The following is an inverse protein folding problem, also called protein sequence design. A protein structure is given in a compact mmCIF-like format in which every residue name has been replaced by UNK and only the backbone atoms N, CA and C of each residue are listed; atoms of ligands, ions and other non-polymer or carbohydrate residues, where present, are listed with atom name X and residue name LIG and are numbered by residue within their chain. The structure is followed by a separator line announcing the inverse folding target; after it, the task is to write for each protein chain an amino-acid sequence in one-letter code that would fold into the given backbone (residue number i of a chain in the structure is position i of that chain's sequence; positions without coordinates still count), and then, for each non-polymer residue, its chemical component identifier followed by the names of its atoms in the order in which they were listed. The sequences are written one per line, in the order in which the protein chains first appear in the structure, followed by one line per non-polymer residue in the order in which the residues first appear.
data_IF_370496527729
#
_entry.id   IF_370496527729
#
_cell.length_a   1.000
_cell.length_b   1.000
_cell.length_c   1.000
_cell.angle_alpha   90.00
_cell.angle_beta   90.00
_cell.angle_gamma   90.00
#
_symmetry.space_group_name_H-M   'P 1'
#
loop_
_entity.id
_entity.type
_entity.pdbx_description
1 polymer ?
#
# COMPACT_ATOMS: atom_id res chain seq x y z
N UNK A 1 -23.39 -25.77 -4.50
CA UNK A 1 -23.96 -25.37 -3.70
C UNK A 1 -23.25 -23.28 -4.41
N UNK A 2 -24.26 -22.17 -4.81
CA UNK A 2 -23.63 -21.01 -5.17
C UNK A 2 -23.00 -20.43 -4.13
N UNK A 3 -22.10 -19.90 -4.79
CA UNK A 3 -21.78 -18.79 -3.46
C UNK A 3 -22.37 -17.31 -3.88
N UNK A 4 -22.38 -16.81 -2.15
CA UNK A 4 -23.02 -15.58 -2.83
C UNK A 4 -22.45 -14.89 -2.64
N UNK A 5 -22.45 -13.43 -3.33
CA UNK A 5 -21.92 -12.30 -3.48
C UNK A 5 -21.81 -11.28 -1.74
N UNK A 6 -20.42 -11.85 -1.94
CA UNK A 6 -19.28 -11.06 -0.76
C UNK A 6 -18.89 -9.78 -0.77
N UNK A 7 -19.52 -8.16 -0.56
CA UNK A 7 -19.03 -7.20 -0.44
C UNK A 7 -18.28 -6.50 1.08
N UNK A 8 -17.70 -7.58 1.59
CA UNK A 8 -16.68 -7.45 2.95
C UNK A 8 -15.42 -5.72 2.33
N UNK A 9 -15.57 -5.18 3.18
CA UNK A 9 -14.73 -4.19 2.62
C UNK A 9 -13.24 -4.53 2.91
N UNK A 10 -13.12 -5.93 3.30
CA UNK A 10 -11.87 -6.73 3.52
C UNK A 10 -11.50 -7.78 4.69
N UNK A 11 -10.84 -9.01 4.54
CA UNK A 11 -10.21 -9.37 3.46
C UNK A 11 -12.01 -9.68 2.31
N UNK A 12 -11.51 -9.32 0.93
CA UNK A 12 -12.25 -8.77 -0.44
C UNK A 12 -12.00 -10.58 -0.81
N UNK A 13 -13.43 -10.65 -1.43
CA UNK A 13 -13.53 -12.12 -2.36
C UNK A 13 -12.42 -12.25 -3.20
N UNK A 14 -12.12 -13.64 -3.08
CA UNK A 14 -11.52 -14.04 -4.47
C UNK A 14 -12.49 -14.56 -5.28
N UNK A 15 -11.92 -14.63 -6.96
CA UNK A 15 -12.22 -15.07 -7.32
C UNK A 15 -12.33 -17.01 -7.37
N UNK A 16 -13.28 -17.36 -8.05
CA UNK A 16 -13.28 -18.75 -7.52
C UNK A 16 -12.01 -19.59 -8.53
N UNK A 17 -11.90 -19.42 -9.57
CA UNK A 17 -10.56 -19.52 -10.29
C UNK A 17 -10.12 -20.08 -9.48
N UNK A 18 -9.35 -18.78 -8.92
CA UNK A 18 -8.08 -18.92 -7.46
C UNK A 18 -8.36 -19.74 -7.02
N UNK A 19 -9.45 -19.48 -6.12
CA UNK A 19 -9.62 -20.67 -4.82
C UNK A 19 -9.86 -22.32 -5.59
N UNK A 20 -10.39 -22.17 -6.41
CA UNK A 20 -10.00 -23.74 -7.00
C UNK A 20 -8.62 -23.87 -7.12
N UNK A 21 -7.95 -23.56 -7.95
CA UNK A 21 -6.29 -23.73 -8.15
C UNK A 21 -5.58 -23.80 -6.89
N UNK A 22 -5.85 -23.33 -5.72
CA UNK A 22 -5.49 -23.27 -4.57
C UNK A 22 -6.11 -24.39 -3.84
N UNK A 23 -7.17 -24.81 -3.75
CA UNK A 23 -7.43 -26.14 -3.36
C UNK A 23 -6.81 -27.55 -4.12
N UNK A 24 -6.93 -27.48 -5.76
CA UNK A 24 -5.81 -28.31 -6.24
C UNK A 24 -4.36 -28.45 -5.70
N UNK A 25 -3.72 -27.42 -5.78
CA UNK A 25 -2.17 -27.54 -5.50
C UNK A 25 -2.08 -27.62 -3.67
N UNK A 26 -2.92 -27.66 -3.31
CA UNK A 26 -3.24 -27.61 -1.86
C UNK A 26 -1.87 -28.66 -1.13
N UNK A 27 -2.11 -30.03 -1.10
CA UNK A 27 -1.74 -31.39 -1.06
C UNK A 27 0.01 -31.80 -1.73
N UNK A 28 -0.20 -31.57 -3.15
CA UNK A 28 0.87 -31.40 -4.01
C UNK A 28 1.31 -30.14 -4.96
N UNK A 29 1.86 -29.31 -4.55
CA UNK A 29 2.65 -28.07 -5.18
C UNK A 29 3.03 -28.64 -6.30
N UNK A 30 2.57 -27.98 -7.81
CA UNK A 30 3.22 -28.60 -9.11
C UNK A 30 3.99 -29.83 -9.37
N UNK A 31 3.35 -31.02 -8.50
CA UNK A 31 4.26 -32.55 -8.57
C UNK A 31 5.05 -32.64 -7.74
N UNK A 32 5.40 -31.92 -6.73
CA UNK A 32 6.40 -32.38 -5.60
C UNK A 32 6.39 -32.94 -4.56
N UNK A 33 5.15 -33.50 -4.44
CA UNK A 33 4.89 -34.54 -3.79
C UNK A 33 4.42 -34.02 -2.53
N UNK A 34 4.40 -32.66 -1.94
CA UNK A 34 4.08 -31.59 -1.06
C UNK A 34 3.78 -30.61 -0.94
N UNK A 35 3.19 -29.63 0.02
CA UNK A 35 2.06 -28.78 0.03
C UNK A 35 3.39 -27.56 -0.10
N UNK A 36 2.62 -26.23 -0.88
CA UNK A 36 3.56 -25.16 -0.70
C UNK A 36 3.75 -24.77 0.85
N UNK A 37 3.06 -24.52 1.72
CA UNK A 37 3.13 -24.39 2.71
C UNK A 37 3.73 -25.20 3.85
N UNK A 38 4.54 -26.56 3.36
CA UNK A 38 5.95 -26.90 3.71
C UNK A 38 7.16 -26.56 3.36
N UNK A 39 7.28 -25.64 2.70
CA UNK A 39 8.02 -25.26 1.21
C UNK A 39 8.94 -24.29 2.04
N UNK A 40 10.09 -24.26 2.26
CA UNK A 40 11.49 -23.37 2.73
C UNK A 40 11.34 -22.70 2.08
N UNK A 41 11.30 -21.35 2.61
CA UNK A 41 11.26 -20.22 2.23
C UNK A 41 12.44 -19.77 1.60
N UNK A 42 13.24 -20.28 1.52
CA UNK A 42 14.30 -20.62 0.69
C UNK A 42 14.52 -21.64 -0.53
N UNK A 43 13.65 -22.42 -0.70
CA UNK A 43 13.54 -23.39 -1.39
C UNK A 43 13.35 -22.61 -3.08
N UNK A 44 13.65 -23.45 -3.90
CA UNK A 44 13.16 -22.82 -5.01
C UNK A 44 11.78 -22.66 -5.53
N UNK A 45 10.79 -23.78 -5.54
CA UNK A 45 9.39 -23.45 -5.25
C UNK A 45 8.98 -21.78 -4.17
N UNK A 46 9.27 -21.27 -3.41
CA UNK A 46 8.84 -20.17 -2.77
C UNK A 46 9.65 -19.05 -3.66
N UNK A 47 11.04 -19.17 -3.44
CA UNK A 47 11.73 -18.40 -4.15
C UNK A 47 11.28 -17.73 -6.07
N UNK A 48 10.68 -19.13 -6.56
CA UNK A 48 9.78 -19.20 -7.85
C UNK A 48 8.57 -18.28 -7.94
N UNK A 49 7.77 -18.25 -6.95
CA UNK A 49 6.42 -17.90 -6.95
C UNK A 49 7.04 -16.36 -6.12
N UNK A 50 7.81 -16.14 -5.49
CA UNK A 50 8.16 -14.59 -5.18
C UNK A 50 9.22 -14.13 -6.37
N UNK A 51 9.76 -14.55 -6.86
CA UNK A 51 10.27 -13.83 -8.41
C UNK A 51 9.06 -13.78 -9.26
N UNK A 52 7.96 -14.70 -9.76
CA UNK A 52 7.25 -14.37 -10.52
C UNK A 52 6.02 -13.30 -10.55
N UNK A 53 5.89 -13.46 -8.81
CA UNK A 53 4.89 -12.49 -8.36
C UNK A 53 5.72 -10.65 -8.08
N UNK A 54 6.68 -10.62 -8.37
CA UNK A 54 7.86 -9.40 -8.07
C UNK A 54 7.93 -9.09 -9.67
N UNK A 55 8.19 -10.09 -10.74
CA UNK A 55 7.76 -9.43 -12.20
C UNK A 55 6.71 -9.29 -12.75
N UNK A 56 5.46 -10.13 -12.41
CA UNK A 56 3.81 -9.59 -12.62
C UNK A 56 3.37 -8.31 -12.19
N UNK A 57 3.81 -7.94 -10.79
CA UNK A 57 3.88 -6.68 -10.09
C UNK A 57 4.59 -5.35 -11.17
N UNK A 58 5.72 -5.23 -11.33
CA UNK A 58 6.91 -4.90 -12.09
C UNK A 58 6.11 -4.45 -14.00
N UNK A 59 5.56 -5.38 -14.26
CA UNK A 59 5.01 -5.60 -15.46
C UNK A 59 3.60 -4.51 -15.77
N UNK A 60 2.84 -5.30 -14.36
CA UNK A 60 1.60 -4.23 -14.77
C UNK A 60 0.80 -3.14 -13.80
N UNK A 61 2.35 -3.14 -13.20
CA UNK A 61 2.62 -1.22 -12.79
C UNK A 61 3.50 -0.76 -13.66
N UNK A 62 4.01 -0.76 -15.06
CA UNK A 62 5.27 -0.74 -15.76
C UNK A 62 5.93 0.40 -14.61
N UNK A 63 6.73 -0.71 -13.24
CA UNK A 63 7.98 -0.41 -12.42
C UNK A 63 9.16 0.19 -12.61
N UNK A 64 9.68 0.92 -12.68
CA UNK A 64 10.85 1.19 -13.39
C UNK A 64 12.01 0.76 -12.24
N UNK A 65 13.35 0.26 -13.57
CA UNK A 65 14.32 -0.12 -12.49
C UNK A 65 14.89 0.29 -11.11
N UNK A 66 14.75 1.55 -11.34
CA UNK A 66 14.61 2.17 -10.14
C UNK A 66 13.71 2.17 -8.87
N UNK A 67 13.25 1.68 -9.07
CA UNK A 67 12.36 1.02 -8.00
C UNK A 67 12.16 -0.29 -7.46
N UNK A 68 12.75 -0.22 -5.77
CA UNK A 68 12.57 -1.76 -5.78
C UNK A 68 11.02 -2.37 -4.97
N UNK A 69 10.83 -4.10 -5.37
CA UNK A 69 9.46 -4.20 -4.75
C UNK A 69 9.79 -4.81 -3.60
N UNK A 70 9.25 -4.52 -3.05
CA UNK A 70 9.64 -4.97 -1.36
C UNK A 70 8.53 -5.85 -0.75
N UNK A 71 8.36 -7.04 -0.15
CA UNK A 71 7.64 -8.03 0.77
C UNK A 71 7.77 -7.82 1.97
N UNK A 72 6.83 -7.28 2.97
CA UNK A 72 6.84 -7.25 4.11
C UNK A 72 6.08 -8.17 4.82
N UNK A 73 6.11 -8.21 6.04
CA UNK A 73 5.25 -8.94 7.13
C UNK A 73 4.41 -7.40 7.58
N UNK A 74 3.33 -8.02 8.17
CA UNK A 74 2.44 -6.95 9.10
C UNK A 74 1.53 -5.97 8.81
N UNK A 75 1.47 -6.43 7.38
CA UNK A 75 0.17 -5.64 6.27
C UNK A 75 0.53 -4.37 6.27
N UNK A 76 -0.59 -3.72 5.69
CA UNK A 76 -0.81 -2.05 5.60
C UNK A 76 -0.37 -1.40 6.94
N UNK A 77 -0.78 -1.94 8.07
CA UNK A 77 -0.88 -0.88 9.36
C UNK A 77 0.75 -0.91 10.06
N UNK A 78 1.52 -2.20 9.63
CA UNK A 78 2.85 -1.95 10.41
C UNK A 78 3.70 -1.04 9.57
N UNK A 79 3.13 -0.19 7.90
CA UNK A 79 3.80 0.23 7.21
C UNK A 79 4.04 2.10 7.84
N UNK A 80 2.49 1.98 8.84
CA UNK A 80 2.66 3.01 9.49
C UNK A 80 3.59 3.30 10.40
N UNK A 81 4.07 2.64 11.10
CA UNK A 81 5.66 2.55 11.61
C UNK A 81 7.01 2.09 10.81
N UNK A 82 7.12 1.38 10.17
CA UNK A 82 8.15 1.47 9.09
C UNK A 82 8.20 2.54 8.25
N UNK A 83 7.62 3.10 7.61
CA UNK A 83 7.69 4.39 6.87
C UNK A 83 8.63 5.80 7.64
N UNK A 84 7.89 5.94 8.60
CA UNK A 84 8.53 6.97 9.22
C UNK A 84 10.60 6.32 9.94
N UNK A 85 10.38 5.05 10.24
CA UNK A 85 11.31 4.41 10.94
C UNK A 85 12.57 4.66 9.91
N UNK A 86 12.48 4.55 8.78
CA UNK A 86 13.41 5.01 7.56
C UNK A 86 12.98 5.86 6.80
N UNK A 87 12.23 6.76 6.71
CA UNK A 87 12.24 8.07 5.84
C UNK A 87 12.46 9.06 6.77
N UNK A 88 11.98 9.03 8.13
CA UNK A 88 12.00 10.28 9.47
C UNK A 88 12.90 10.46 10.07
N UNK A 89 13.99 11.16 9.75
CA UNK A 89 15.35 11.49 10.32
C UNK A 89 14.92 12.00 12.26
N UNK A 90 16.06 11.63 12.63
CA UNK A 90 15.64 12.25 14.20
C UNK A 90 15.73 13.81 13.92
N UNK A 91 14.85 14.16 14.85
CA UNK A 91 14.29 15.69 15.02
C UNK A 91 13.64 16.01 13.45
N UNK A 92 13.74 15.30 12.73
CA UNK A 92 12.82 15.76 11.47
C UNK A 92 11.30 15.61 11.10
N UNK A 93 10.95 16.68 10.32
CA UNK A 93 9.41 16.45 10.14
C UNK A 93 8.70 15.74 8.87
N UNK A 94 7.35 15.33 9.16
CA UNK A 94 6.58 14.44 8.08
C UNK A 94 5.61 15.61 8.14
N UNK A 95 5.00 15.15 6.86
CA UNK A 95 3.83 16.13 6.33
C UNK A 95 2.70 14.83 6.55
N UNK A 96 1.22 15.02 6.20
CA UNK A 96 0.34 14.29 6.25
C UNK A 96 -0.98 14.92 5.54
N UNK A 97 -1.70 14.62 4.64
CA UNK A 97 -2.81 14.98 3.85
C UNK A 97 -4.09 13.99 5.19
N UNK A 98 -4.71 14.50 6.20
CA UNK A 98 -5.61 13.76 6.72
C UNK A 98 -6.91 13.82 6.16
N UNK A 99 -7.33 12.64 5.73
CA UNK A 99 -8.48 12.32 4.67
C UNK A 99 -9.76 11.89 5.93
N UNK A 100 -9.22 10.95 6.31
CA UNK A 100 -9.85 10.45 7.12
C UNK A 100 -9.14 9.02 7.90
N UNK A 101 -10.19 8.13 8.70
CA UNK A 101 -9.28 7.70 9.69
C UNK A 101 -8.05 6.68 9.68
N UNK A 102 -7.38 6.35 8.43
CA UNK A 102 -6.19 5.49 7.81
C UNK A 102 -5.02 7.03 8.32
N UNK A 103 -5.30 7.52 7.23
CA UNK A 103 -4.57 8.60 7.37
C UNK A 103 -4.13 9.63 8.96
N UNK A 104 -4.88 9.46 9.65
CA UNK A 104 -4.77 10.02 10.70
C UNK A 104 -4.22 8.78 11.53
N UNK A 105 -4.56 7.63 11.43
CA UNK A 105 -4.03 6.74 12.21
C UNK A 105 -2.07 6.50 11.89
N UNK A 106 -1.82 6.72 10.52
CA UNK A 106 -0.45 7.04 10.22
C UNK A 106 0.17 7.95 10.86
N UNK A 107 -0.15 9.35 11.23
CA UNK A 107 -0.02 9.96 11.19
C UNK A 107 0.35 10.41 12.73
N UNK A 108 -0.34 9.65 13.71
CA UNK A 108 -0.38 9.63 14.91
C UNK A 108 0.49 8.12 15.20
N UNK A 109 0.63 7.34 14.60
CA UNK A 109 2.12 6.44 14.99
C UNK A 109 3.25 7.11 14.09
N UNK A 110 3.36 7.46 13.20
CA UNK A 110 4.59 8.91 12.88
C UNK A 110 4.85 9.77 14.09
N UNK A 111 4.11 10.09 14.80
CA UNK A 111 4.89 10.62 15.87
C UNK A 111 5.29 10.27 16.99
N UNK A 112 5.46 8.78 17.01
CA UNK A 112 6.51 8.08 17.93
C UNK A 112 7.95 8.28 17.19
N UNK A 113 8.27 8.82 16.29
CA UNK A 113 9.76 8.79 15.47
C UNK A 113 9.76 10.22 14.71
N UNK A 114 9.33 11.48 15.03
CA UNK A 114 9.73 12.11 14.69
C UNK A 114 8.40 12.98 14.96
N UNK A 115 8.37 14.70 14.68
CA UNK A 115 7.45 15.71 13.93
C UNK A 115 6.77 15.04 13.24
N UNK A 116 5.47 15.60 13.24
CA UNK A 116 4.17 15.39 12.27
C UNK A 116 3.42 17.26 12.05
N UNK A 117 3.11 17.37 10.94
CA UNK A 117 1.91 18.86 10.45
C UNK A 117 1.78 17.35 9.65
N UNK A 118 -0.04 18.52 9.68
CA UNK A 118 -1.11 17.85 8.54
C UNK A 118 -0.66 19.07 7.53
N UNK A 119 -0.85 18.78 6.73
CA UNK A 119 -1.03 19.40 5.34
C UNK A 119 -2.01 19.92 5.04
N UNK A 120 -3.07 19.63 5.81
CA UNK A 120 -4.42 20.39 5.32
C UNK A 120 -5.33 20.97 7.24
N UNK A 121 -5.77 22.20 6.90
CA UNK A 121 -6.37 22.42 8.20
C UNK A 121 -8.06 22.08 8.23
N UNK A 122 -7.98 22.10 7.11
CA UNK A 122 -9.86 21.45 7.01
C UNK A 122 -10.22 20.27 7.83
N UNK A 123 -11.71 20.17 7.99
CA UNK A 123 -12.01 19.39 8.82
C UNK A 123 -12.08 18.06 7.45
N UNK A 124 -11.61 16.96 7.78
CA UNK A 124 -11.12 15.72 7.41
C UNK A 124 -12.60 14.84 6.33
N UNK A 125 -12.41 13.64 6.00
CA UNK A 125 -13.84 12.97 5.50
C UNK A 125 -14.35 14.19 4.06
N UNK A 126 -13.21 14.77 3.26
CA UNK A 126 -13.03 15.09 2.44
C UNK A 126 -11.54 15.15 1.71
N UNK A 127 -11.71 15.37 0.41
CA UNK A 127 -10.14 15.26 -0.64
C UNK A 127 -10.20 17.29 -0.89
N UNK A 128 -8.95 17.48 0.04
CA UNK A 128 -8.28 18.78 -0.37
C UNK A 128 -8.03 19.02 -1.86
N UNK A 129 -8.26 19.93 -2.12
CA UNK A 129 -8.27 20.60 -3.61
C UNK A 129 -6.13 21.18 -2.88
N UNK A 130 -5.41 20.86 -4.33
CA UNK A 130 -3.71 20.86 -4.38
C UNK A 130 -3.41 22.52 -3.86
N UNK A 131 -4.37 23.92 -4.23
CA UNK A 131 -4.41 25.05 -3.15
C UNK A 131 -4.28 25.07 -2.26
N UNK A 132 -5.20 24.25 -1.26
CA UNK A 132 -4.88 23.50 0.04
C UNK A 132 -4.22 22.80 0.77
N UNK A 133 -3.23 22.61 0.10
CA UNK A 133 -2.20 21.74 0.54
C UNK A 133 -1.05 22.54 1.05
N UNK A 134 -0.83 23.04 2.03
CA UNK A 134 0.63 23.66 2.85
C UNK A 134 1.68 22.30 3.23
N UNK A 135 2.63 21.98 2.34
CA UNK A 135 3.78 21.35 2.65
C UNK A 135 4.97 21.85 2.69
N UNK A 136 5.47 22.02 3.34
CA UNK A 136 7.07 22.78 4.29
C UNK A 136 8.06 21.94 3.05
N UNK A 137 8.64 22.51 2.23
CA UNK A 137 9.70 21.88 1.89
C UNK A 137 10.92 21.20 2.44
N UNK A 138 11.23 21.57 3.73
CA UNK A 138 12.31 20.66 4.02
C UNK A 138 11.36 19.57 4.99
N UNK A 139 10.35 19.12 4.61
CA UNK A 139 9.87 18.20 5.22
C UNK A 139 10.26 16.42 4.51
N UNK A 140 10.43 15.42 5.78
CA UNK A 140 11.22 14.65 4.67
C UNK A 140 10.78 13.69 3.59
N UNK A 141 9.25 13.45 4.23
CA UNK A 141 8.15 13.24 2.99
C UNK A 141 6.25 13.53 3.22
N UNK A 142 5.79 13.52 2.18
CA UNK A 142 4.45 13.87 2.59
C UNK A 142 3.43 12.45 2.20
N UNK A 143 3.20 12.16 2.95
CA UNK A 143 2.31 10.82 3.30
C UNK A 143 0.81 11.27 2.90
N UNK A 144 -0.05 10.52 2.43
CA UNK A 144 -1.50 10.36 2.43
C UNK A 144 -1.90 8.94 2.07
N UNK A 145 -3.55 8.86 2.73
CA UNK A 145 -4.21 7.61 2.17
C UNK A 145 -5.07 7.58 0.70
N UNK A 146 -4.82 6.39 -0.13
CA UNK A 146 -5.65 7.41 -1.85
C UNK A 146 -6.67 6.58 -1.86
N UNK A 147 -7.36 6.09 -0.67
CA UNK A 147 -8.53 5.44 -0.04
C UNK A 147 -8.97 5.17 1.05
N UNK A 148 -9.54 6.13 1.66
CA UNK A 148 -10.04 6.32 2.84
C UNK A 148 -11.15 4.91 3.24
N UNK A 149 -11.07 3.84 3.23
CA UNK A 149 -12.11 2.69 2.94
C UNK A 149 -13.38 2.94 3.93
N UNK A 150 -13.01 3.75 5.21
CA UNK A 150 -14.28 3.55 6.25
C UNK A 150 -14.98 5.09 5.92
N UNK A 151 -14.60 6.17 5.00
CA UNK A 151 -15.47 7.35 4.32
C UNK A 151 -15.94 6.87 3.53
N UNK A 152 -15.54 5.96 2.63
CA UNK A 152 -15.32 6.09 1.16
C UNK A 152 -15.14 7.53 0.59
N UNK A 153 -14.17 7.60 0.81
CA UNK A 153 -13.20 8.78 0.13
C UNK A 153 -11.82 8.41 -0.66
N UNK A 154 -11.86 9.01 -2.06
CA UNK A 154 -11.12 8.14 -3.00
C UNK A 154 -9.93 9.11 -3.97
N UNK A 155 -8.79 9.26 -3.86
CA UNK A 155 -8.23 10.34 -4.31
C UNK A 155 -8.83 9.76 -6.00
N UNK A 156 -9.33 10.77 -6.67
CA UNK A 156 -8.74 10.54 -8.14
C UNK A 156 -8.24 10.79 -8.73
N UNK A 157 -6.87 11.45 -8.52
CA UNK A 157 -5.40 12.12 -9.02
C UNK A 157 -4.23 11.84 -7.80
N UNK A 158 -3.12 12.12 -8.36
CA UNK A 158 -2.40 11.75 -7.31
C UNK A 158 -2.02 13.40 -6.69
N UNK A 159 -2.30 13.67 -5.56
CA UNK A 159 -2.47 15.37 -5.38
C UNK A 159 -0.81 16.03 -5.73
N UNK A 160 -1.27 17.17 -6.00
CA UNK A 160 0.01 17.76 -6.23
C UNK A 160 0.60 18.90 -5.34
N UNK A 161 1.72 18.70 -4.79
CA UNK A 161 2.84 19.69 -3.75
C UNK A 161 3.37 20.60 -4.63
N UNK A 162 2.43 21.99 -4.28
CA UNK A 162 3.24 23.03 -5.55
C UNK A 162 4.73 23.56 -5.33
N UNK A 163 4.59 23.72 -3.56
CA UNK A 163 5.93 24.43 -3.44
C UNK A 163 6.73 23.65 -2.58
N UNK A 164 6.45 21.90 -2.47
CA UNK A 164 7.14 21.03 -2.05
C UNK A 164 7.62 19.79 -3.06
N UNK A 165 7.69 20.57 -4.63
CA UNK A 165 7.93 19.09 -5.97
C UNK A 165 8.78 17.93 -5.22
N UNK A 166 9.97 18.60 -4.72
CA UNK A 166 11.10 17.55 -4.31
C UNK A 166 10.78 16.63 -3.13
N UNK A 167 9.84 17.25 -2.06
CA UNK A 167 9.55 16.17 -1.37
C UNK A 167 9.06 15.01 -1.12
N UNK A 168 9.55 13.56 -1.19
CA UNK A 168 8.93 12.38 -1.67
C UNK A 168 7.21 11.99 -1.11
N UNK A 169 6.64 11.99 -1.97
CA UNK A 169 5.05 11.08 -1.88
C UNK A 169 4.86 10.00 -1.64
N UNK A 170 4.35 9.73 -0.05
CA UNK A 170 4.20 8.50 0.45
C UNK A 170 2.91 7.75 0.29
N UNK A 171 2.09 6.83 -0.52
CA UNK A 171 1.41 7.15 -0.09
C UNK A 171 0.61 5.29 -0.12
N UNK A 172 -0.45 5.29 1.40
CA UNK A 172 -1.19 4.35 1.61
C UNK A 172 -2.19 3.56 0.35
N UNK A 173 -1.97 3.10 -0.29
CA UNK A 173 -3.14 2.50 -1.50
C UNK A 173 -3.98 0.96 -0.95
N UNK A 174 -3.43 0.71 -0.25
CA UNK A 174 -4.20 -0.81 0.77
C UNK A 174 -5.56 -1.17 -0.29
N UNK A 175 -6.54 -0.15 -0.42
CA UNK A 175 -7.89 -1.07 -0.52
C UNK A 175 -8.14 -0.46 -2.26
N UNK A 176 -7.54 -0.05 -2.48
CA UNK A 176 -7.52 0.69 -3.96
C UNK A 176 -5.92 0.13 -4.72
N UNK A 177 -5.27 -0.38 -4.62
CA UNK A 177 -4.07 -1.06 -5.10
C UNK A 177 -4.65 -2.26 -6.14
N UNK A 178 -4.40 -1.54 -7.89
CA UNK A 178 -4.71 -2.19 -8.55
C UNK A 178 -5.84 -2.48 -9.35
N UNK A 179 -6.70 -1.27 -8.80
CA UNK A 179 -8.42 -0.92 -9.53
C UNK A 179 -8.14 0.05 -10.46
N UNK A 180 -6.99 1.12 -10.92
CA UNK A 180 -6.15 1.52 -11.62
C UNK A 180 -5.07 1.78 -12.20
N UNK A 181 -4.69 2.19 -13.11
CA UNK A 181 -3.11 2.19 -13.40
C UNK A 181 -3.07 3.32 -12.26
N UNK A 182 -1.22 3.37 -12.22
CA UNK A 182 -0.59 3.95 -10.91
C UNK A 182 0.71 4.77 -11.53
N UNK A 183 0.81 6.16 -11.61
CA UNK A 183 1.85 6.54 -12.13
C UNK A 183 3.09 6.10 -11.06
N UNK A 184 3.70 5.53 -11.44
CA UNK A 184 4.77 4.63 -9.86
C UNK A 184 5.47 6.41 -9.98
N UNK A 185 6.15 6.88 -11.17
CA UNK A 185 7.33 8.02 -10.99
C UNK A 185 6.73 9.15 -10.50
N UNK A 186 5.60 9.49 -9.52
CA UNK A 186 4.56 10.33 -8.85
C UNK A 186 5.49 9.84 -7.37
N UNK A 187 5.82 8.90 -6.91
CA UNK A 187 5.84 8.27 -5.56
C UNK A 187 7.41 8.40 -5.30
N UNK A 188 8.07 8.90 -3.88
CA UNK A 188 9.35 8.11 -3.18
C UNK A 188 8.51 7.02 -3.07
N UNK A 189 7.23 6.43 -2.10
CA UNK A 189 7.35 5.59 -1.93
C UNK A 189 5.34 5.08 -1.64
N UNK A 190 4.97 4.28 -2.40
CA UNK A 190 3.54 3.62 -1.86
C UNK A 190 3.54 1.90 -1.65
N UNK A 191 2.62 1.86 -0.61
CA UNK A 191 2.51 0.00 -0.35
C UNK A 191 1.16 -0.23 -0.44
N UNK A 192 0.69 -0.97 -0.60
CA UNK A 192 -0.21 -1.90 0.14
C UNK A 192 -0.05 -2.91 0.74
N UNK A 193 -1.63 -3.83 1.36
CA UNK A 193 -1.90 -5.04 2.04
C UNK A 193 -2.32 -5.71 1.30
N UNK A 194 -2.60 -7.01 0.69
CA UNK A 194 -2.64 -7.75 0.00
C UNK A 194 -3.77 -8.24 0.11
N UNK A 195 -5.28 -8.10 1.21
CA UNK A 195 -6.19 -8.94 1.63
C UNK A 195 -7.32 -8.12 1.18
N UNK A 196 -7.12 -6.66 0.86
CA UNK A 196 -8.19 -6.51 -0.38
C UNK A 196 -8.69 -6.91 -1.93
N UNK A 197 -8.05 -5.68 -2.86
CA UNK A 197 -8.10 -6.08 -3.93
C UNK A 197 -6.78 -6.78 -4.69
N UNK A 198 -5.76 -7.12 -4.01
CA UNK A 198 -4.47 -7.76 -4.65
C UNK A 198 -4.82 -9.25 -4.51
N UNK A 199 -4.77 -9.68 -3.57
CA UNK A 199 -5.09 -11.27 -3.35
C UNK A 199 -5.58 -11.45 -1.66
N UNK A 200 -4.59 -12.54 -1.40
CA UNK A 200 -4.60 -13.56 -0.28
C UNK A 200 -4.51 -12.39 0.80
N UNK A 201 -5.20 -12.55 2.32
CA UNK A 201 -4.53 -11.97 3.41
C UNK A 201 -3.51 -12.79 4.00
#
# INVERSE_FOLDING_TARGET
MTRPYNFAPGPAMLPESVLKQIQSEMLDYHGCGWSILEASHRGPQVTGVMTELKSRLRQLLSIPDTYDVLFCPGGGRMQFAMVPMNLLGAGTLSTYIITGAWSKAAAKEALRFGRVQSAFSGSGNRIPADEELEVIPETSYCAYCDNETIHGIEFERVPVLKDAQAVPLVADMTSNFLTRPVEVNKFGLFYASAQKNLGIA
#
